data_IF_827180973495
#
_entry.id   IF_827180973495
#
_cell.length_a   1.000
_cell.length_b   1.000
_cell.length_c   1.000
_cell.angle_alpha   90.00
_cell.angle_beta   90.00
_cell.angle_gamma   90.00
#
_symmetry.space_group_name_H-M   'P 1'
#
loop_
_entity.id
_entity.type
_entity.pdbx_description
1 polymer ?
#
# COMPACT_ATOMS: atom_id res chain seq x y z
N UNK A 1 -10.44 -18.07 -9.67
CA UNK A 1 -10.91 -18.10 -8.44
C UNK A 1 -11.55 -18.61 -7.66
N UNK A 2 -11.40 -20.53 -7.70
CA UNK A 2 -12.10 -21.44 -7.40
C UNK A 2 -12.88 -20.97 -5.48
N UNK A 3 -12.64 -20.14 -4.96
CA UNK A 3 -13.18 -20.28 -3.64
C UNK A 3 -14.17 -18.86 -3.58
N UNK A 4 -14.86 -18.18 -4.02
CA UNK A 4 -15.56 -17.42 -4.57
C UNK A 4 -14.91 -16.05 -4.07
N UNK A 5 -13.86 -15.96 -4.14
CA UNK A 5 -13.02 -14.65 -4.13
C UNK A 5 -13.43 -13.34 -4.79
N UNK A 6 -14.23 -12.41 -4.85
CA UNK A 6 -14.74 -11.60 -5.88
C UNK A 6 -13.45 -10.52 -6.43
N UNK A 7 -12.04 -10.52 -5.74
CA UNK A 7 -11.34 -9.49 -5.91
C UNK A 7 -9.90 -9.54 -5.24
N UNK A 8 -8.89 -10.02 -5.84
CA UNK A 8 -7.42 -10.27 -5.35
C UNK A 8 -6.77 -9.49 -6.05
N UNK A 9 -5.58 -8.88 -5.28
CA UNK A 9 -4.28 -8.15 -5.58
C UNK A 9 -3.34 -8.48 -5.38
N UNK A 10 -2.08 -8.46 -5.76
CA UNK A 10 -0.97 -8.50 -5.13
C UNK A 10 -0.08 -7.35 -4.98
N UNK A 11 0.56 -7.11 -3.85
CA UNK A 11 1.51 -5.89 -3.62
C UNK A 11 2.94 -6.85 -3.31
N UNK A 12 4.32 -5.63 -3.84
CA UNK A 12 4.72 -6.51 -4.59
C UNK A 12 5.85 -5.16 -4.42
N UNK A 13 7.41 -5.42 -4.48
CA UNK A 13 8.67 -4.37 -5.21
C UNK A 13 8.42 -4.59 -6.74
N UNK A 14 8.29 -5.14 -7.12
CA UNK A 14 8.23 -5.53 -8.32
C UNK A 14 9.46 -6.19 -9.27
N UNK A 15 10.52 -6.71 -8.53
CA UNK A 15 11.95 -7.10 -9.24
C UNK A 15 12.01 -8.55 -9.58
N UNK A 16 10.46 -9.42 -9.31
CA UNK A 16 9.86 -10.46 -9.79
C UNK A 16 9.08 -10.53 -10.51
N UNK A 17 8.39 -9.42 -11.32
CA UNK A 17 7.55 -9.57 -12.01
C UNK A 17 7.90 -10.14 -13.34
N UNK A 18 8.84 -9.98 -13.92
CA UNK A 18 9.34 -10.49 -15.01
C UNK A 18 9.69 -12.21 -15.27
N UNK A 19 9.50 -12.50 -14.38
CA UNK A 19 10.29 -14.03 -14.05
C UNK A 19 9.12 -14.68 -13.33
N UNK A 20 8.05 -13.83 -12.98
CA UNK A 20 6.57 -14.72 -12.63
C UNK A 20 5.70 -14.14 -13.24
N UNK A 21 5.46 -13.69 -14.65
CA UNK A 21 5.02 -13.07 -15.16
C UNK A 21 3.51 -14.17 -15.68
N UNK A 22 4.21 -15.34 -16.32
CA UNK A 22 3.13 -16.28 -16.47
C UNK A 22 2.46 -16.95 -15.50
N UNK A 23 2.88 -17.18 -14.39
CA UNK A 23 2.22 -17.02 -13.18
C UNK A 23 1.83 -16.33 -12.49
N UNK A 24 1.44 -15.06 -12.27
CA UNK A 24 0.39 -14.14 -12.34
C UNK A 24 -0.29 -13.85 -12.83
N UNK A 25 0.05 -14.05 -14.28
CA UNK A 25 -1.29 -14.41 -15.54
C UNK A 25 -2.83 -15.10 -15.30
N UNK A 26 -1.63 -16.35 -15.54
CA UNK A 26 -2.42 -17.50 -15.47
C UNK A 26 -3.18 -17.66 -14.21
N UNK A 27 -2.71 -17.28 -12.88
CA UNK A 27 -3.86 -17.19 -11.56
C UNK A 27 -4.70 -16.25 -11.79
N UNK A 28 -5.41 -15.91 -12.71
CA UNK A 28 -6.66 -14.76 -13.10
C UNK A 28 -6.89 -13.73 -12.16
N UNK A 29 -5.36 -13.38 -11.39
CA UNK A 29 -5.28 -12.32 -10.72
C UNK A 29 -5.28 -10.67 -11.98
N UNK A 30 -5.71 -10.04 -11.36
CA UNK A 30 -6.24 -8.75 -12.26
C UNK A 30 -5.84 -7.83 -11.71
N UNK A 31 -4.95 -7.21 -10.20
CA UNK A 31 -4.67 -6.35 -9.96
C UNK A 31 -3.43 -5.92 -9.10
N UNK A 32 -2.39 -5.25 -9.23
CA UNK A 32 -1.47 -5.04 -8.55
C UNK A 32 -1.03 -3.74 -8.15
N UNK A 33 -0.64 -4.02 -6.63
CA UNK A 33 0.44 -2.89 -6.36
C UNK A 33 2.08 -3.01 -6.10
N UNK A 34 2.09 -1.96 -7.14
CA UNK A 34 3.92 -2.06 -6.96
C UNK A 34 4.66 -0.43 -5.97
N UNK A 35 5.52 -0.86 -5.30
CA UNK A 35 6.15 0.09 -4.38
C UNK A 35 7.10 0.34 -5.29
N UNK A 36 7.30 1.61 -5.28
CA UNK A 36 8.25 2.51 -6.43
C UNK A 36 8.44 3.86 -5.69
N UNK A 37 9.54 4.46 -5.71
CA UNK A 37 9.64 5.14 -4.63
C UNK A 37 10.58 6.21 -5.94
N UNK A 38 11.04 5.82 -6.70
CA UNK A 38 11.67 6.91 -7.79
C UNK A 38 11.96 6.34 -9.37
N UNK A 39 12.29 7.30 -10.25
CA UNK A 39 12.48 6.61 -11.25
C UNK A 39 13.85 7.09 -11.64
N UNK A 40 15.09 7.51 -10.95
CA UNK A 40 15.81 7.92 -11.13
C UNK A 40 16.66 6.36 -10.62
N UNK A 41 17.37 5.90 -11.30
CA UNK A 41 18.47 4.55 -10.94
C UNK A 41 19.26 4.83 -10.33
N UNK A 42 20.12 5.49 -9.70
CA UNK A 42 20.71 6.02 -8.81
C UNK A 42 20.09 6.19 -7.08
N UNK A 43 19.14 7.01 -7.29
CA UNK A 43 18.33 7.20 -5.97
C UNK A 43 17.68 5.60 -5.58
N UNK A 44 17.08 4.55 -6.65
CA UNK A 44 16.55 3.63 -6.64
C UNK A 44 17.86 2.80 -5.93
N UNK A 45 18.98 2.47 -6.22
CA UNK A 45 19.93 2.31 -5.55
C UNK A 45 19.64 2.18 -4.34
N UNK A 46 19.77 3.66 -3.76
CA UNK A 46 19.86 3.91 -2.34
C UNK A 46 18.37 3.41 -1.36
N UNK A 47 17.72 3.67 -2.23
CA UNK A 47 16.00 3.37 -1.03
C UNK A 47 16.07 2.11 -1.07
N UNK A 48 16.08 1.40 -2.25
CA UNK A 48 15.89 -0.11 -2.65
C UNK A 48 17.06 -1.03 -1.51
N UNK A 49 17.97 -0.64 -1.84
CA UNK A 49 19.33 -1.45 -1.43
C UNK A 49 19.62 -2.37 -2.52
N UNK A 50 19.11 -2.87 -2.98
CA UNK A 50 19.14 -4.16 -3.86
C UNK A 50 17.91 -4.18 -5.37
N UNK A 51 18.56 -4.85 -6.25
CA UNK A 51 17.51 -4.58 -7.27
C UNK A 51 17.81 -3.75 -8.19
N UNK A 52 16.89 -3.98 -9.69
CA UNK A 52 17.24 -3.11 -10.61
C UNK A 52 16.27 -2.48 -10.77
N UNK A 53 16.41 -0.95 -11.30
CA UNK A 53 15.04 -0.27 -11.58
C UNK A 53 14.34 -0.59 -12.90
N UNK A 54 15.45 -0.70 -13.98
CA UNK A 54 14.76 -1.15 -15.04
C UNK A 54 14.06 -2.45 -15.44
N UNK A 55 14.58 -3.48 -14.50
CA UNK A 55 13.30 -4.71 -14.47
C UNK A 55 12.73 -4.52 -13.77
N UNK A 56 12.09 -3.37 -12.88
CA UNK A 56 11.08 -3.00 -12.37
C UNK A 56 9.63 -2.05 -13.73
N UNK A 57 10.52 -1.64 -14.39
CA UNK A 57 9.96 -0.59 -15.31
C UNK A 57 9.30 -1.32 -16.36
N UNK A 58 10.30 -2.85 -16.82
CA UNK A 58 10.08 -3.59 -17.44
C UNK A 58 8.95 -4.56 -17.36
N UNK A 59 8.93 -4.64 -16.22
CA UNK A 59 7.85 -5.65 -15.41
C UNK A 59 6.61 -4.69 -15.59
N UNK A 60 6.72 -4.16 -15.07
CA UNK A 60 5.14 -3.46 -15.35
C UNK A 60 4.86 -2.85 -16.42
N UNK A 61 5.14 -2.68 -17.74
CA UNK A 61 5.61 -3.00 -18.76
C UNK A 61 4.53 -3.70 -19.61
N UNK A 62 4.96 -4.80 -18.95
CA UNK A 62 4.40 -6.31 -19.48
C UNK A 62 2.79 -6.75 -18.80
N UNK A 63 3.17 -6.13 -17.31
CA UNK A 63 1.47 -6.84 -16.46
C UNK A 63 0.64 -5.39 -17.30
N UNK A 64 0.90 -4.51 -17.97
CA UNK A 64 -0.10 -3.47 -18.34
C UNK A 64 -0.59 -4.02 -20.36
N UNK A 65 0.48 -4.52 -20.59
CA UNK A 65 0.16 -5.41 -22.11
C UNK A 65 -0.39 -6.31 -21.84
N UNK A 66 -0.46 -7.45 -20.53
CA UNK A 66 -1.24 -8.62 -20.18
C UNK A 66 -2.49 -8.36 -19.87
N UNK A 67 -2.86 -6.83 -19.81
CA UNK A 67 -4.37 -6.02 -19.49
C UNK A 67 -4.36 -5.95 -17.57
N UNK A 68 -3.70 -6.07 -17.10
CA UNK A 68 -3.54 -5.99 -15.68
C UNK A 68 -3.95 -4.44 -15.17
N UNK A 69 -4.55 -4.17 -14.15
CA UNK A 69 -4.52 -3.01 -13.53
C UNK A 69 -3.34 -2.79 -12.78
N UNK A 70 -2.78 -1.50 -13.13
CA UNK A 70 -1.88 -1.18 -11.74
C UNK A 70 -1.63 -0.29 -11.35
N UNK A 71 -1.62 -0.25 -10.02
CA UNK A 71 -1.40 0.83 -8.69
C UNK A 71 0.35 1.42 -7.97
N UNK A 72 0.69 2.22 -7.90
CA UNK A 72 1.95 2.49 -7.94
C UNK A 72 1.76 2.74 -6.60
N UNK A 73 2.48 2.45 -5.16
CA UNK A 73 2.90 2.68 -4.17
C UNK A 73 4.16 3.83 -3.92
N UNK A 74 4.10 5.15 -3.75
CA UNK A 74 5.35 6.17 -3.05
C UNK A 74 5.29 6.36 -2.03
N UNK A 75 6.08 6.37 -1.41
CA UNK A 75 6.79 7.10 0.19
C UNK A 75 7.08 8.48 -0.31
N UNK A 76 6.95 9.42 -0.57
CA UNK A 76 7.30 11.09 -0.08
C UNK A 76 8.19 11.16 1.08
N UNK A 77 9.71 11.27 0.79
CA UNK A 77 10.53 11.80 1.38
C UNK A 77 11.38 12.76 1.33
N UNK A 78 11.75 14.13 1.89
CA UNK A 78 12.39 15.36 1.91
C UNK A 78 13.75 14.77 1.62
N UNK A 79 14.28 15.53 0.85
CA UNK A 79 16.03 15.12 0.82
C UNK A 79 16.01 14.01 -0.03
N UNK A 80 15.21 13.48 -0.17
CA UNK A 80 15.29 11.38 -0.78
C UNK A 80 14.82 11.47 -1.84
N UNK A 81 13.93 11.70 -2.31
CA UNK A 81 13.27 11.37 -3.45
C UNK A 81 11.79 12.29 -3.64
N UNK A 82 11.71 13.64 -3.41
CA UNK A 82 10.71 14.80 -2.68
C UNK A 82 11.19 15.46 -4.79
N UNK A 83 11.98 15.45 -5.52
CA UNK A 83 12.13 16.12 -6.52
C UNK A 83 11.23 14.77 -7.77
N UNK A 84 11.21 13.36 -6.83
CA UNK A 84 10.68 12.93 -7.81
C UNK A 84 8.69 12.43 -7.67
N UNK A 85 8.46 13.41 -6.91
CA UNK A 85 7.05 13.41 -6.68
C UNK A 85 6.15 13.63 -8.06
N UNK A 86 6.56 14.87 -9.02
CA UNK A 86 6.09 15.22 -9.79
C UNK A 86 6.26 14.47 -11.00
N UNK A 87 7.61 13.83 -11.41
CA UNK A 87 7.86 13.06 -12.54
C UNK A 87 6.98 11.61 -12.25
N UNK A 88 6.95 11.29 -11.09
CA UNK A 88 6.07 9.73 -10.69
C UNK A 88 4.58 9.89 -11.38
N UNK A 89 3.98 10.72 -10.92
CA UNK A 89 2.62 11.67 -11.07
C UNK A 89 2.45 11.56 -12.80
N UNK A 90 3.70 12.12 -13.39
CA UNK A 90 3.53 12.17 -14.93
C UNK A 90 4.05 10.65 -15.77
N UNK A 91 4.48 10.30 -15.20
CA UNK A 91 4.87 8.63 -15.73
C UNK A 91 3.21 7.76 -15.15
N UNK A 92 2.99 7.53 -14.30
CA UNK A 92 1.51 6.72 -14.17
C UNK A 92 0.58 7.82 -14.95
N UNK A 93 0.32 8.62 -15.06
CA UNK A 93 -0.78 9.24 -15.61
C UNK A 93 -0.24 8.69 -17.29
N UNK A 94 0.51 9.46 -17.51
CA UNK A 94 0.94 9.01 -19.36
C UNK A 94 0.89 7.38 -19.72
N UNK A 95 0.30 6.31 -18.84
CA UNK A 95 -0.02 5.07 -18.81
C UNK A 95 -0.90 4.27 -18.56
N UNK A 96 -2.07 5.88 -17.66
CA UNK A 96 -3.42 4.90 -17.16
C UNK A 96 -3.09 4.41 -15.93
N UNK A 97 -1.63 4.45 -15.15
CA UNK A 97 -1.63 3.84 -14.03
C UNK A 97 -1.92 5.05 -12.72
N UNK A 98 -2.79 4.33 -11.33
CA UNK A 98 -3.18 5.19 -10.39
C UNK A 98 -1.95 5.13 -9.50
N UNK A 99 -1.54 6.25 -9.37
CA UNK A 99 -0.52 7.20 -8.28
C UNK A 99 -0.95 7.14 -7.02
N UNK A 100 -0.12 5.99 -5.92
CA UNK A 100 -0.76 7.12 -4.82
C UNK A 100 0.45 7.14 -3.79
N UNK A 101 0.44 8.42 -3.65
CA UNK A 101 1.35 8.91 -2.47
C UNK A 101 0.93 8.10 -1.26
N UNK A 102 1.49 7.81 -0.39
CA UNK A 102 1.87 7.21 1.21
C UNK A 102 2.48 8.36 2.04
N UNK A 103 1.63 8.83 3.27
CA UNK A 103 2.70 9.92 3.70
C UNK A 103 3.52 8.91 4.80
N UNK A 104 5.01 9.24 4.80
CA UNK A 104 5.37 8.55 6.15
C UNK A 104 5.17 8.31 7.14
N UNK A 105 5.03 7.28 7.71
CA UNK A 105 4.58 6.56 9.15
C UNK A 105 5.64 7.03 10.08
N UNK A 106 5.04 7.82 10.94
CA UNK A 106 5.44 8.27 12.53
C UNK A 106 5.73 6.56 13.41
N UNK A 107 6.34 5.65 13.02
CA UNK A 107 6.37 4.29 13.71
C UNK A 107 7.80 3.72 13.44
N UNK A 108 8.07 2.83 14.14
CA UNK A 108 9.16 2.08 14.82
C UNK A 108 10.48 3.05 14.82
N UNK A 109 11.45 3.16 14.50
CA UNK A 109 12.70 3.29 14.20
C UNK A 109 12.52 5.22 14.17
N UNK A 110 11.23 5.64 12.92
CA UNK A 110 11.12 7.17 13.29
C UNK A 110 10.40 7.24 14.09
N UNK A 111 9.83 6.81 14.62
CA UNK A 111 8.57 7.33 15.76
C UNK A 111 9.22 8.27 17.05
N UNK A 112 8.70 9.29 16.98
CA UNK A 112 8.96 10.48 17.39
C UNK A 112 10.22 11.40 17.50
N UNK A 113 11.32 10.48 16.40
CA UNK A 113 12.37 10.91 15.52
C UNK A 113 12.58 12.32 14.70
N UNK A 114 13.71 13.09 15.34
CA UNK A 114 14.25 14.04 14.23
C UNK A 114 14.13 13.66 12.61
N UNK A 115 14.29 12.60 12.61
CA UNK A 115 14.08 12.15 11.10
C UNK A 115 13.17 12.25 10.41
N UNK A 116 12.19 11.39 11.28
CA UNK A 116 10.40 11.71 10.53
C UNK A 116 10.25 13.08 10.20
N UNK A 117 10.09 13.95 11.72
CA UNK A 117 9.85 15.33 11.20
C UNK A 117 10.72 16.22 10.10
N UNK A 118 11.84 15.84 9.76
CA UNK A 118 12.90 16.34 8.83
C UNK A 118 12.25 15.70 7.24
N UNK A 119 11.85 14.42 6.85
CA UNK A 119 11.55 14.25 6.10
C UNK A 119 9.97 13.91 5.51
N UNK A 120 9.11 14.15 6.74
CA UNK A 120 7.94 14.06 6.63
C UNK A 120 7.45 15.21 5.21
N UNK A 121 6.37 14.31 4.12
CA UNK A 121 5.93 15.10 3.82
C UNK A 121 4.02 15.11 4.13
N UNK A 122 3.67 16.21 4.17
CA UNK A 122 1.76 16.16 4.48
C UNK A 122 1.02 16.19 3.27
N UNK A 123 -0.03 15.67 3.51
CA UNK A 123 -0.87 15.82 2.68
C UNK A 123 -1.09 17.18 1.47
N UNK A 124 -1.50 18.17 2.59
CA UNK A 124 -1.69 19.44 2.02
C UNK A 124 -0.18 20.18 1.29
N UNK A 125 1.40 19.92 1.68
CA UNK A 125 2.31 20.49 0.88
C UNK A 125 2.26 19.24 -0.20
N UNK A 126 2.21 18.12 -0.05
CA UNK A 126 1.81 17.29 -1.59
C UNK A 126 1.03 17.78 -3.00
N UNK A 127 -0.45 18.32 -2.12
CA UNK A 127 -1.58 19.12 -3.18
C UNK A 127 -0.98 20.50 -3.25
N UNK A 128 -0.23 21.10 -2.64
CA UNK A 128 0.63 22.17 -2.82
C UNK A 128 1.31 21.70 -4.09
N UNK A 129 2.57 21.17 -4.06
CA UNK A 129 3.55 20.70 -4.99
C UNK A 129 3.15 20.11 -6.19
N UNK A 130 2.31 19.35 -6.14
CA UNK A 130 1.31 18.71 -7.26
C UNK A 130 1.20 20.27 -8.30
N UNK A 131 -0.10 20.53 -7.23
CA UNK A 131 -1.37 22.28 -7.84
C UNK A 131 0.03 22.99 -8.85
N UNK A 132 1.60 23.09 -8.68
CA UNK A 132 1.87 23.94 -9.27
C UNK A 132 2.36 23.60 -10.74
N UNK A 133 2.08 22.05 -11.40
CA UNK A 133 2.02 21.23 -12.59
C UNK A 133 0.59 20.39 -12.84
N UNK A 134 -0.20 20.63 -12.20
CA UNK A 134 -1.52 19.67 -12.70
C UNK A 134 -2.88 20.17 -11.97
N UNK A 135 -3.50 20.22 -12.95
CA UNK A 135 -4.76 20.93 -12.44
C UNK A 135 -6.12 19.71 -11.73
N UNK A 136 -6.14 19.39 -10.66
CA UNK A 136 -7.13 18.42 -9.86
C UNK A 136 -8.13 18.30 -9.51
N UNK A 137 -8.96 17.86 -9.09
CA UNK A 137 -10.09 17.83 -8.13
C UNK A 137 -9.78 16.81 -7.09
N UNK A 138 -10.70 16.77 -5.69
CA UNK A 138 -11.07 15.81 -4.95
C UNK A 138 -12.54 15.01 -5.34
N UNK A 139 -12.12 13.95 -5.18
CA UNK A 139 -13.08 13.24 -5.54
C UNK A 139 -13.65 12.10 -4.60
N UNK A 140 -15.14 11.36 -4.70
CA UNK A 140 -15.44 11.04 -3.42
C UNK A 140 -14.59 9.41 -3.67
N UNK A 141 -14.53 8.77 -2.52
CA UNK A 141 -14.17 7.69 -2.39
C UNK A 141 -14.70 6.55 -1.59
N UNK A 142 -14.88 5.13 -2.07
CA UNK A 142 -15.52 4.41 -1.14
C UNK A 142 -15.46 4.53 0.27
N UNK A 143 -16.58 4.13 1.17
CA UNK A 143 -16.02 4.63 2.96
C UNK A 143 -15.25 4.06 3.48
N UNK A 144 -14.69 2.71 3.12
CA UNK A 144 -13.64 1.91 3.66
C UNK A 144 -11.70 2.20 2.80
N UNK A 145 -12.13 3.26 1.63
CA UNK A 145 -10.82 3.78 1.14
C UNK A 145 -9.78 4.28 2.04
N UNK A 146 -8.65 3.74 1.87
CA UNK A 146 -7.39 4.26 2.91
C UNK A 146 -7.04 5.93 1.96
N UNK A 147 -7.20 6.27 0.86
CA UNK A 147 -6.55 6.96 0.10
C UNK A 147 -7.84 7.91 -0.61
N UNK A 148 -7.75 9.35 -0.02
CA UNK A 148 -8.06 10.48 -0.71
C UNK A 148 -7.65 10.76 -2.11
N UNK A 149 -9.49 11.13 -2.93
CA UNK A 149 -8.85 10.48 -4.09
C UNK A 149 -8.85 11.98 -5.38
N UNK A 150 -8.07 12.03 -6.27
CA UNK A 150 -7.69 13.75 -6.95
C UNK A 150 -8.14 12.71 -8.40
N UNK A 151 -8.82 13.84 -9.22
CA UNK A 151 -9.09 13.29 -10.62
C UNK A 151 -7.81 14.10 -11.56
N UNK A 152 -6.90 14.23 -12.48
CA UNK A 152 -6.37 14.95 -12.85
C UNK A 152 -7.39 14.85 -14.53
N UNK A 153 -8.10 15.94 -14.61
CA UNK A 153 -8.98 16.08 -15.77
C UNK A 153 -8.11 15.28 -17.38
N UNK A 154 -8.66 14.56 -17.61
CA UNK A 154 -8.46 13.63 -19.17
C UNK A 154 -6.86 13.29 -19.28
N UNK A 155 -6.47 13.32 -17.80
CA UNK A 155 -5.33 12.49 -18.00
C UNK A 155 -5.05 11.16 -16.89
N UNK A 156 -6.13 11.10 -16.03
CA UNK A 156 -6.28 9.93 -14.84
C UNK A 156 -6.29 10.29 -13.47
N UNK A 157 -5.92 9.33 -12.89
CA UNK A 157 -6.54 9.67 -10.87
C UNK A 157 -5.27 9.58 -10.48
N UNK A 158 -4.87 10.18 -8.93
CA UNK A 158 -4.09 9.61 -8.12
C UNK A 158 -4.60 9.69 -6.56
N UNK A 159 -3.89 9.24 -5.63
CA UNK A 159 -4.29 9.14 -4.21
C UNK A 159 -3.09 9.27 -3.63
N UNK A 160 -3.81 9.90 -2.01
CA UNK A 160 -2.83 10.50 -0.95
C UNK A 160 -3.68 9.35 0.19
N UNK A 161 -2.59 8.56 0.53
CA UNK A 161 -2.71 7.70 1.71
C UNK A 161 -2.39 8.45 2.86
N UNK A 162 -3.01 9.37 3.15
CA UNK A 162 -2.70 10.56 4.40
C UNK A 162 -2.86 10.06 6.01
N UNK A 163 -1.92 8.99 6.59
CA UNK A 163 -2.08 8.40 7.55
C UNK A 163 -1.63 9.15 8.95
N UNK A 164 -0.98 10.27 8.33
CA UNK A 164 -0.99 11.50 9.99
C UNK A 164 -1.94 12.45 9.53
N UNK A 165 -1.97 13.30 8.45
CA UNK A 165 -2.50 14.68 8.09
C UNK A 165 -4.04 14.28 8.04
N UNK A 166 -4.60 13.26 7.92
CA UNK A 166 -6.36 12.91 7.79
C UNK A 166 -6.14 11.28 7.31
N UNK A 167 -6.29 11.05 8.98
CA UNK A 167 -5.99 9.65 9.81
C UNK A 167 -7.61 8.70 9.13
N UNK A 168 -7.45 7.74 8.14
CA UNK A 168 -8.85 6.88 8.40
C UNK A 168 -8.77 5.51 9.13
N UNK A 169 -8.52 5.53 10.31
CA UNK A 169 -8.85 4.72 11.40
C UNK A 169 -10.42 4.20 11.57
N UNK A 170 -11.03 5.61 11.78
CA UNK A 170 -12.48 5.17 12.13
C UNK A 170 -13.00 4.59 11.10
N UNK A 171 -13.38 3.94 9.73
CA UNK A 171 -13.26 3.47 8.55
C UNK A 171 -12.93 2.42 8.02
N UNK A 172 -11.50 1.95 8.56
CA UNK A 172 -10.52 1.11 8.69
C UNK A 172 -11.77 -0.50 8.55
N UNK A 173 -11.83 -1.39 7.72
CA UNK A 173 -12.21 -2.27 7.69
C UNK A 173 -11.25 -3.53 7.80
N UNK A 174 -9.85 -3.43 7.35
CA UNK A 174 -8.92 -4.32 7.10
C UNK A 174 -8.41 -4.96 8.32
N UNK A 175 -8.13 -6.42 7.97
CA UNK A 175 -7.65 -7.22 9.24
C UNK A 175 -6.49 -7.79 8.08
N UNK A 176 -5.51 -8.04 9.04
CA UNK A 176 -4.30 -8.75 8.44
C UNK A 176 -3.72 -10.19 8.90
N UNK A 177 -3.67 -11.02 7.94
CA UNK A 177 -3.00 -12.63 8.11
C UNK A 177 -1.46 -12.58 7.66
N UNK A 178 -0.64 -12.83 9.08
CA UNK A 178 0.64 -12.95 8.60
C UNK A 178 1.23 -14.46 8.11
N UNK A 179 2.28 -14.68 6.82
CA UNK A 179 2.84 -15.73 6.82
C UNK A 179 2.91 -16.44 8.20
N UNK A 180 3.02 -16.49 9.16
CA UNK A 180 3.14 -17.55 10.26
C UNK A 180 1.89 -17.69 11.21
N UNK A 181 0.56 -17.31 10.52
CA UNK A 181 -1.00 -17.65 10.82
C UNK A 181 -0.98 -16.73 12.03
N UNK A 182 -0.81 -15.61 11.84
CA UNK A 182 -1.41 -14.70 12.86
C UNK A 182 -2.37 -13.76 12.93
N UNK A 183 -3.70 -13.31 12.76
CA UNK A 183 -4.20 -12.11 11.98
C UNK A 183 -4.13 -10.80 13.48
N UNK A 184 -4.17 -9.76 12.62
CA UNK A 184 -3.63 -8.47 13.55
C UNK A 184 -4.99 -7.53 12.91
N UNK A 185 -5.86 -7.01 13.85
CA UNK A 185 -6.76 -5.83 13.83
C UNK A 185 -5.88 -4.22 13.18
N UNK A 186 -4.63 -4.59 13.62
CA UNK A 186 -4.36 -3.03 13.59
C UNK A 186 -2.56 -3.15 13.03
N UNK A 187 -2.35 -2.40 12.14
CA UNK A 187 -0.82 -2.01 11.65
C UNK A 187 0.47 -1.59 13.00
N UNK A 188 -0.75 -0.91 13.91
CA UNK A 188 0.22 -0.24 14.75
C UNK A 188 -0.09 -1.09 16.22
N UNK A 189 -0.78 -2.30 16.16
CA UNK A 189 -0.95 -3.32 17.37
C UNK A 189 0.17 -4.23 17.31
N UNK A 190 0.60 -4.51 18.24
CA UNK A 190 1.16 -5.95 18.51
C UNK A 190 0.05 -7.19 18.92
N UNK A 191 -0.91 -6.88 19.40
CA UNK A 191 -1.75 -7.56 19.38
C UNK A 191 -2.18 -8.63 18.32
N UNK A 192 -2.31 -10.03 18.26
CA UNK A 192 -2.66 -11.17 17.44
C UNK A 192 -3.27 -11.83 17.87
N UNK A 193 -4.11 -12.59 16.90
CA UNK A 193 -4.78 -13.69 17.34
C UNK A 193 -4.03 -14.92 16.25
N UNK A 194 -3.63 -16.16 17.02
CA UNK A 194 -3.29 -16.87 16.60
C UNK A 194 -4.51 -18.20 15.42
N UNK A 195 -3.94 -18.79 13.85
CA UNK A 195 -5.20 -19.58 13.64
C UNK A 195 -4.56 -20.85 13.62
N UNK A 196 -3.75 -20.83 13.86
CA UNK A 196 -3.17 -22.08 13.71
C UNK A 196 -3.98 -23.28 13.90
N UNK A 197 -4.48 -23.39 15.70
CA UNK A 197 -5.01 -24.35 15.95
C UNK A 197 -6.59 -24.72 15.38
N UNK A 198 -6.82 -23.80 13.93
CA UNK A 198 -8.25 -23.84 13.39
C UNK A 198 -8.06 -24.32 12.42
N UNK A 199 -7.11 -24.52 11.88
CA UNK A 199 -6.77 -25.15 10.64
C UNK A 199 -6.91 -26.72 10.73
N UNK A 200 -6.77 -27.34 12.04
CA UNK A 200 -7.00 -28.94 12.19
C UNK A 200 -8.66 -29.00 12.99
N UNK A 201 -9.55 -28.00 13.11
CA UNK A 201 -11.04 -28.48 13.12
C UNK A 201 -11.51 -29.00 12.42
N UNK A 202 -12.54 -29.36 12.71
CA UNK A 202 -13.83 -29.99 11.59
C UNK A 202 -14.56 -28.46 11.18
N UNK A 203 -15.00 -28.35 9.86
CA UNK A 203 -15.69 -27.14 9.39
C UNK A 203 -16.49 -26.61 10.02
N UNK A 204 -17.30 -27.08 11.00
CA UNK A 204 -18.73 -26.28 11.71
C UNK A 204 -17.80 -25.81 12.65
N UNK A 205 -16.80 -26.17 13.55
CA UNK A 205 -16.13 -25.83 14.79
C UNK A 205 -15.23 -24.62 14.31
N UNK A 206 -14.62 -25.13 12.93
CA UNK A 206 -13.70 -24.23 12.63
C UNK A 206 -14.11 -22.86 12.17
N UNK A 207 -15.37 -22.94 11.44
CA UNK A 207 -15.97 -21.49 11.24
C UNK A 207 -16.74 -20.54 12.41
N UNK A 208 -17.11 -21.19 13.20
CA UNK A 208 -17.24 -20.22 14.47
C UNK A 208 -16.18 -19.80 15.17
N UNK A 209 -15.07 -20.33 15.72
CA UNK A 209 -14.11 -20.29 16.24
C UNK A 209 -13.16 -19.07 14.95
N UNK A 210 -13.33 -19.27 14.04
CA UNK A 210 -12.66 -18.40 13.57
C UNK A 210 -13.27 -17.19 13.16
N UNK A 211 -14.97 -17.12 13.28
CA UNK A 211 -15.76 -15.83 13.55
C UNK A 211 -15.54 -15.29 14.84
N UNK A 212 -15.72 -15.92 15.76
CA UNK A 212 -14.82 -15.67 17.51
C UNK A 212 -13.08 -14.82 17.11
N UNK A 213 -12.38 -15.32 16.60
CA UNK A 213 -10.78 -15.08 15.96
C UNK A 213 -11.07 -13.63 15.37
N UNK A 214 -11.64 -13.41 14.40
CA UNK A 214 -11.74 -12.07 13.08
C UNK A 214 -12.44 -11.61 14.49
N UNK A 215 -13.76 -11.26 14.97
CA UNK A 215 -14.32 -10.48 16.09
C UNK A 215 -13.09 -10.09 17.16
N UNK A 216 -12.34 -10.79 17.94
CA UNK A 216 -11.35 -10.45 18.58
C UNK A 216 -10.61 -9.33 17.95
N UNK A 217 -9.76 -9.76 16.53
CA UNK A 217 -8.82 -9.21 16.03
C UNK A 217 -9.63 -7.77 15.80
N UNK A 218 -10.85 -7.65 15.01
CA UNK A 218 -11.36 -6.46 15.09
C UNK A 218 -11.70 -5.58 16.23
N UNK A 219 -11.70 -6.12 17.43
CA UNK A 219 -11.63 -5.60 17.90
C UNK A 219 -10.46 -4.61 18.69
N UNK A 220 -9.41 -5.24 18.38
CA UNK A 220 -7.84 -4.85 18.69
C UNK A 220 -7.63 -3.58 17.84
N UNK A 221 -8.82 -3.20 16.82
CA UNK A 221 -8.68 -1.60 16.17
C UNK A 221 -8.62 -0.90 16.64
N UNK A 222 -7.46 0.18 16.55
CA UNK A 222 -7.31 1.53 17.18
C UNK A 222 -8.37 2.57 16.34
N UNK A 223 -9.02 3.05 16.79
CA UNK A 223 -10.47 4.09 16.24
C UNK A 223 -10.01 5.37 16.47
N UNK A 224 -9.14 5.54 17.37
CA UNK A 224 -8.91 7.17 17.15
C UNK A 224 -7.46 7.93 16.82
N UNK A 225 -6.79 7.15 15.92
CA UNK A 225 -5.74 7.34 14.91
C UNK A 225 -4.81 5.86 15.70
N UNK A 226 -3.86 6.61 14.68
CA UNK A 226 -2.19 5.89 14.44
C UNK A 226 -1.20 5.84 15.98
N UNK A 227 -0.98 5.14 16.75
CA UNK A 227 0.02 5.80 17.57
C UNK A 227 1.16 5.21 16.84
N UNK A 228 1.53 4.51 16.26
CA UNK A 228 3.22 4.26 15.51
C UNK A 228 3.91 3.42 16.44
N UNK A 229 3.09 3.29 18.25
CA UNK A 229 4.19 2.26 19.35
C UNK A 229 4.68 1.31 18.87
N UNK A 230 4.19 0.33 18.20
CA UNK A 230 4.49 -1.21 17.59
C UNK A 230 4.06 -0.83 15.91
N UNK A 231 5.02 -1.64 15.14
CA UNK A 231 4.70 -1.93 13.68
C UNK A 231 5.21 -2.96 13.60
N UNK A 232 4.27 -3.98 13.25
CA UNK A 232 3.69 -5.22 12.67
C UNK A 232 4.37 -5.53 11.05
N UNK A 233 4.49 -4.16 10.23
CA UNK A 233 4.48 -4.94 9.10
C UNK A 233 5.27 -5.87 8.64
N UNK A 234 7.28 -5.78 9.24
CA UNK A 234 7.91 -6.65 8.86
C UNK A 234 7.00 -8.21 8.98
N UNK A 235 6.12 -8.34 9.42
CA UNK A 235 5.29 -9.90 9.75
C UNK A 235 4.28 -10.10 8.72
N UNK A 236 3.86 -9.30 8.31
CA UNK A 236 2.91 -9.10 7.14
C UNK A 236 3.12 -8.66 5.93
N UNK A 237 4.49 -8.43 5.34
CA UNK A 237 4.39 -8.48 4.30
C UNK A 237 4.24 -6.57 3.65
N UNK A 238 4.64 -5.98 4.59
CA UNK A 238 4.78 -4.06 3.99
C UNK A 238 6.22 -3.80 3.67
#
# INVERSE_FOLDING_TARGET
>A
MKLGLKDAAITTNGQLLLRKADSIIESGIKRLNISLDTLDAGKFRSIARSGDLETVLSGIDLMLEAGLKIKINMVPMRFSNDDQIVPMLDYCLSRGIELRYIELMNMGHLRSSNEFVRQFFSMEELLELIGQHFIFERTNAPFDSTAVRFAVPGQGNFGIIANESEPFCKTCTRLRLSSNGHVYGCLSNAHSQDMKPILGMQDLEAKDSLRQLLNRARKDKQTHGFTGEVTVMKFIGG
#
